data_IF_577318119073
#
_entry.id   IF_577318119073
#
_cell.length_a   1.000
_cell.length_b   1.000
_cell.length_c   1.000
_cell.angle_alpha   90.00
_cell.angle_beta   90.00
_cell.angle_gamma   90.00
#
_symmetry.space_group_name_H-M   'P 1'
#
loop_
_entity.id
_entity.type
_entity.pdbx_description
1 polymer ?
#
# COMPACT_ATOMS: atom_id res chain seq x y z
N UNK A 1 3.79 -4.71 19.96
CA UNK A 1 4.08 -3.28 18.70
C UNK A 1 2.37 -3.61 18.60
N UNK A 2 2.19 -2.02 18.48
CA UNK A 2 0.93 -1.59 18.34
C UNK A 2 0.46 -2.34 16.47
N UNK A 3 -0.48 -2.64 15.74
CA UNK A 3 -1.02 -2.88 14.75
C UNK A 3 -2.13 -1.37 13.93
N UNK A 4 -1.56 -1.11 13.08
CA UNK A 4 -2.00 0.20 12.36
C UNK A 4 -3.11 -0.31 11.73
N UNK A 5 -4.63 1.23 12.74
CA UNK A 5 -6.21 0.32 12.00
C UNK A 5 -5.75 0.68 10.63
N UNK A 6 -5.52 0.97 10.01
CA UNK A 6 -5.36 1.54 8.88
C UNK A 6 -4.80 0.52 7.74
N UNK A 7 -5.80 -0.65 6.74
CA UNK A 7 -5.32 -1.20 5.87
C UNK A 7 -4.08 -1.09 4.96
N UNK A 8 -3.11 -1.85 5.00
CA UNK A 8 -2.21 -1.50 3.84
C UNK A 8 -2.23 -1.75 2.44
N UNK A 9 -3.45 -1.57 1.89
CA UNK A 9 -3.75 -1.26 0.70
C UNK A 9 -4.13 0.19 0.70
N UNK A 10 -5.01 0.53 1.74
CA UNK A 10 -5.27 2.19 1.78
C UNK A 10 -4.22 2.90 2.07
N UNK A 11 -3.37 2.40 2.90
CA UNK A 11 -2.43 3.53 2.65
C UNK A 11 -1.03 3.53 1.69
N UNK A 12 -1.29 2.48 0.64
CA UNK A 12 -0.59 2.50 -0.03
C UNK A 12 -0.96 3.22 -1.54
N UNK A 13 -2.15 2.94 -1.49
CA UNK A 13 -3.04 4.03 -2.35
C UNK A 13 -2.86 5.72 -1.82
N UNK A 14 -3.24 5.64 -0.72
CA UNK A 14 -3.33 7.33 0.15
C UNK A 14 -1.79 7.96 -0.64
N UNK A 15 -0.50 6.87 -0.45
CA UNK A 15 0.66 7.40 -0.72
C UNK A 15 0.71 7.62 -2.84
N UNK A 16 0.15 6.85 -3.84
CA UNK A 16 -0.15 6.91 -4.64
C UNK A 16 -1.00 7.98 -5.07
N UNK A 17 -2.22 8.75 -4.61
CA UNK A 17 -2.86 9.56 -4.81
C UNK A 17 -2.30 11.01 -4.08
N UNK A 18 -1.21 11.19 -2.96
CA UNK A 18 -0.60 11.95 -2.31
C UNK A 18 0.85 12.40 -3.01
N UNK A 19 1.22 11.32 -3.86
CA UNK A 19 2.39 11.72 -4.97
C UNK A 19 2.00 12.80 -5.92
N UNK A 20 0.36 12.26 -6.73
CA UNK A 20 -0.02 13.10 -7.44
C UNK A 20 -0.38 14.62 -7.25
N UNK A 21 -0.77 14.59 -6.27
CA UNK A 21 -2.01 15.81 -5.93
C UNK A 21 -0.92 17.10 -5.19
N UNK A 22 0.14 16.15 -4.05
CA UNK A 22 0.41 17.30 -2.90
C UNK A 22 1.79 17.90 -3.59
N UNK A 23 2.04 19.14 -3.05
CA UNK A 23 2.80 19.76 -3.56
C UNK A 23 4.25 19.09 -2.54
N UNK A 24 4.09 18.13 -1.86
CA UNK A 24 5.63 17.47 -0.88
C UNK A 24 5.59 16.04 -2.07
N UNK A 25 5.21 15.92 -3.32
CA UNK A 25 5.13 15.24 -4.17
C UNK A 25 5.40 15.38 -5.69
N UNK A 26 4.66 15.12 -6.79
CA UNK A 26 4.84 15.59 -7.69
C UNK A 26 3.69 16.50 -8.14
N UNK A 27 3.14 16.48 -7.36
CA UNK A 27 1.62 17.58 -7.52
C UNK A 27 1.82 19.28 -6.86
N UNK A 28 0.88 19.76 -6.96
CA UNK A 28 1.27 21.01 -6.16
C UNK A 28 0.16 22.12 -5.23
N UNK A 29 -0.58 21.19 -4.41
CA UNK A 29 -1.35 21.08 -3.65
C UNK A 29 -0.41 21.09 -2.46
N UNK A 30 -0.66 22.33 -1.67
CA UNK A 30 0.20 22.69 -0.20
C UNK A 30 -0.87 22.18 0.68
N UNK A 31 -2.10 21.78 0.51
CA UNK A 31 -3.13 21.34 1.65
C UNK A 31 -3.79 20.18 0.98
N UNK A 32 -2.79 18.79 0.43
CA UNK A 32 -3.69 18.28 -0.26
C UNK A 32 -4.47 16.96 0.64
N UNK A 33 -4.25 16.75 1.77
CA UNK A 33 -5.05 15.74 2.28
C UNK A 33 -6.69 15.49 2.07
N UNK A 34 -7.38 16.63 2.02
CA UNK A 34 -8.94 16.34 1.68
C UNK A 34 -8.60 16.11 0.01
N UNK A 35 -7.79 16.60 -1.04
CA UNK A 35 -7.73 15.53 -1.95
C UNK A 35 -7.56 14.06 -1.83
N UNK A 36 -6.63 14.16 -1.16
CA UNK A 36 -5.80 12.69 -1.09
C UNK A 36 -7.22 11.38 -0.20
N UNK A 37 -7.86 12.61 0.74
CA UNK A 37 -9.13 11.78 0.95
C UNK A 37 -9.73 11.18 -0.10
N UNK A 38 -10.09 11.67 -1.09
CA UNK A 38 -11.42 11.93 -1.90
C UNK A 38 -10.95 10.63 -3.13
N UNK A 39 -9.50 10.56 -3.59
CA UNK A 39 -8.84 10.22 -4.54
C UNK A 39 -8.23 9.06 -4.69
N UNK A 40 -8.23 8.70 -2.71
CA UNK A 40 -6.87 7.52 -3.20
C UNK A 40 -7.95 5.94 -3.73
N UNK A 41 -9.12 6.09 -3.24
CA UNK A 41 -10.21 4.93 -3.98
C UNK A 41 -9.66 4.60 -4.94
N UNK A 42 -9.49 5.24 -6.12
CA UNK A 42 -9.04 5.26 -7.86
C UNK A 42 -7.73 4.24 -7.72
N UNK A 43 -6.82 4.51 -6.39
CA UNK A 43 -5.49 3.88 -6.36
C UNK A 43 -5.27 2.75 -5.95
N UNK A 44 -6.93 2.04 -5.35
CA UNK A 44 -6.99 0.74 -4.41
C UNK A 44 -5.95 -0.58 -5.92
N UNK A 45 -6.01 -0.35 -7.14
CA UNK A 45 -6.30 -1.44 -7.92
C UNK A 45 -4.47 -1.39 -7.92
N UNK A 46 -4.31 -0.37 -8.36
CA UNK A 46 -2.28 -0.09 -8.07
C UNK A 46 -1.53 -0.76 -6.90
N UNK A 47 -2.29 -0.47 -5.64
CA UNK A 47 -1.97 -0.91 -4.16
C UNK A 47 -1.94 -2.53 -4.39
N UNK A 48 -3.01 -3.09 -5.22
CA UNK A 48 -3.19 -4.50 -4.76
C UNK A 48 -2.11 -4.84 -5.74
N UNK A 49 -1.64 -4.21 -7.42
CA UNK A 49 -0.56 -4.65 -8.08
C UNK A 49 1.09 -4.22 -7.14
N UNK A 50 0.91 -3.42 -6.15
CA UNK A 50 2.40 -3.15 -5.49
C UNK A 50 2.63 -4.14 -4.74
N UNK A 51 1.33 -4.96 -4.00
CA UNK A 51 1.60 -6.13 -2.66
C UNK A 51 1.53 -7.66 -3.61
N UNK A 52 1.25 -7.69 -5.11
CA UNK A 52 1.55 -8.73 -5.70
C UNK A 52 2.97 -8.75 -6.20
N UNK A 53 3.85 -7.78 -5.92
CA UNK A 53 4.81 -8.24 -6.38
C UNK A 53 6.13 -8.05 -5.55
N UNK A 54 5.37 -7.82 -4.04
CA UNK A 54 6.21 -7.77 -2.77
C UNK A 54 5.59 -9.35 -2.09
N UNK A 55 4.97 -10.18 -2.82
CA UNK A 55 4.71 -11.58 -2.50
C UNK A 55 5.86 -12.50 -2.35
N UNK A 56 6.77 -12.43 -2.73
CA UNK A 56 8.01 -12.78 -2.98
C UNK A 56 9.17 -11.91 -1.64
N UNK A 57 9.64 -12.12 -0.88
CA UNK A 57 10.54 -11.44 -0.45
C UNK A 57 11.73 -11.53 -0.80
N UNK A 58 12.82 -10.38 -1.34
CA UNK A 58 14.19 -10.44 -1.75
C UNK A 58 15.29 -11.23 -0.61
N UNK A 59 16.25 -11.23 -1.47
CA UNK A 59 17.34 -12.01 -0.18
C UNK A 59 17.96 -11.44 1.29
N UNK A 60 17.77 -9.95 1.31
CA UNK A 60 17.40 -9.41 2.22
C UNK A 60 16.68 -9.13 3.02
N UNK A 61 15.58 -9.21 2.92
CA UNK A 61 14.45 -9.54 3.65
C UNK A 61 14.08 -11.05 3.97
N UNK A 62 14.80 -12.00 3.20
CA UNK A 62 14.65 -13.36 3.68
C UNK A 62 16.34 -13.49 4.72
N UNK A 63 16.85 -12.83 4.57
CA UNK A 63 18.05 -13.32 5.90
C UNK A 63 17.69 -12.62 7.42
N UNK A 64 16.42 -11.26 7.11
CA UNK A 64 16.14 -10.47 8.34
C UNK A 64 14.62 -11.08 9.17
N UNK A 65 14.41 -12.24 8.61
CA UNK A 65 13.03 -13.06 9.10
C UNK A 65 12.78 -14.24 8.02
N UNK A 66 11.44 -14.43 8.37
CA UNK A 66 10.70 -15.56 8.26
C UNK A 66 9.65 -15.45 6.80
N UNK A 67 10.54 -16.00 5.41
CA UNK A 67 10.04 -15.60 4.53
C UNK A 67 8.46 -16.61 4.22
N UNK A 68 8.05 -17.57 4.86
CA UNK A 68 6.73 -18.16 4.77
C UNK A 68 5.87 -17.64 5.70
N UNK A 69 6.04 -16.91 6.95
CA UNK A 69 5.45 -15.79 7.77
C UNK A 69 5.02 -14.49 6.69
N UNK A 70 6.11 -13.92 5.87
CA UNK A 70 6.10 -12.46 5.06
C UNK A 70 4.72 -12.71 4.02
N UNK A 71 5.13 -14.05 3.17
CA UNK A 71 4.19 -14.64 2.35
C UNK A 71 2.39 -14.98 2.96
N UNK A 72 2.81 -15.33 3.77
CA UNK A 72 1.54 -15.29 4.74
C UNK A 72 0.43 -14.12 4.93
N UNK A 73 1.20 -13.14 5.54
CA UNK A 73 1.00 -11.79 5.68
C UNK A 73 0.47 -11.01 4.42
N UNK A 74 1.58 -10.70 3.57
CA UNK A 74 0.71 -10.41 2.01
C UNK A 74 -0.45 -10.83 1.42
N UNK A 75 -0.19 -12.30 1.52
CA UNK A 75 -1.41 -13.55 1.31
C UNK A 75 -2.67 -13.30 2.01
N UNK A 76 -2.72 -12.54 2.98
CA UNK A 76 -3.70 -12.42 4.02
C UNK A 76 -4.55 -10.88 3.30
N UNK A 77 -3.27 -10.22 2.69
CA UNK A 77 -4.11 -8.63 2.36
C UNK A 77 -4.82 -8.92 1.21
N UNK A 78 -3.66 -9.73 0.37
CA UNK A 78 -4.53 -9.71 -1.22
C UNK A 78 -5.58 -10.91 -1.22
N UNK A 79 -6.32 -11.72 0.08
CA UNK A 79 -7.19 -12.52 -0.04
C UNK A 79 -8.83 -11.79 0.29
N UNK A 80 -7.92 -10.39 1.24
CA UNK A 80 -9.63 -9.45 1.39
C UNK A 80 -9.98 -9.01 0.12
N UNK A 81 -9.18 -8.83 -1.29
CA UNK A 81 -9.72 -7.93 -2.71
C UNK A 81 -11.13 -8.69 -3.04
N UNK A 82 -12.13 -7.75 -3.04
CA UNK A 82 -13.43 -8.46 -3.25
C UNK A 82 -13.41 -8.84 -4.51
N UNK A 83 -14.05 -9.89 -5.11
CA UNK A 83 -14.16 -10.77 -6.38
C UNK A 83 -12.61 -11.02 -6.93
N UNK A 84 -11.87 -11.38 -5.58
CA UNK A 84 -10.81 -12.65 -6.20
C UNK A 84 -11.26 -13.83 -5.71
#
# INVERSE_FOLDING_TARGET
MPTSATPAVERIARVLAGRHLSHNGEGSDPHASGAVDAAWQDHVEDAYAILHTLREPDAQMAQAGDVAVWRSMIGAVLARRPGA
#
